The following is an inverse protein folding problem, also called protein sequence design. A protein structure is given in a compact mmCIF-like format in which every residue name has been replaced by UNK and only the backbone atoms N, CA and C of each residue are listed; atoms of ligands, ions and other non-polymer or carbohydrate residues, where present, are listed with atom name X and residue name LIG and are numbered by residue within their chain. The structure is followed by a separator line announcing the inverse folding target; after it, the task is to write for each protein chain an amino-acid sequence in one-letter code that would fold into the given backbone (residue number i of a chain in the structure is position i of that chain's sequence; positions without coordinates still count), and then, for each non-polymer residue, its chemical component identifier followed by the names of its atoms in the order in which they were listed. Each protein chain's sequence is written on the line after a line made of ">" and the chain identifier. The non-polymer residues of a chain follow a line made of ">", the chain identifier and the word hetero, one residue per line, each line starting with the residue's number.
data_IF_401065583111
#
_entry.id   IF_401065583111
#
_cell.length_a   1.000
_cell.length_b   1.000
_cell.length_c   1.000
_cell.angle_alpha   90.00
_cell.angle_beta   90.00
_cell.angle_gamma   90.00
#
_symmetry.space_group_name_H-M   'P 1'
#
loop_
_entity.id
_entity.type
_entity.pdbx_description
1 polymer ?
#
# COMPACT_ATOMS: atom_id res chain seq x y z
N UNK A 1 11.50 -50.60 58.87
CA UNK A 1 12.08 -48.52 58.97
C UNK A 1 12.99 -48.24 57.68
N UNK A 2 13.16 -48.91 56.75
CA UNK A 2 14.18 -48.43 55.51
C UNK A 2 13.18 -48.02 54.52
N UNK A 3 12.14 -48.20 53.94
CA UNK A 3 11.07 -47.76 53.37
C UNK A 3 10.69 -45.94 53.01
N UNK A 4 10.86 -45.77 54.50
CA UNK A 4 10.11 -44.21 55.13
C UNK A 4 11.45 -43.14 54.19
N UNK A 5 12.42 -43.68 54.83
CA UNK A 5 13.71 -43.18 54.64
C UNK A 5 14.21 -42.56 53.20
N UNK A 6 13.92 -42.95 52.51
CA UNK A 6 14.20 -43.27 51.11
C UNK A 6 13.55 -42.29 50.08
N UNK A 7 11.76 -42.28 50.29
CA UNK A 7 10.95 -41.63 49.90
C UNK A 7 11.10 -39.91 50.46
N UNK A 8 11.54 -39.86 51.53
CA UNK A 8 11.64 -37.94 52.56
C UNK A 8 13.40 -37.98 51.22
N UNK A 9 14.48 -38.76 51.05
CA UNK A 9 15.41 -38.72 50.74
C UNK A 9 15.18 -38.19 48.98
N UNK A 10 14.55 -39.07 48.39
CA UNK A 10 14.31 -38.26 46.81
C UNK A 10 13.59 -36.76 47.00
N UNK A 11 12.29 -36.73 47.62
CA UNK A 11 11.19 -35.30 47.91
C UNK A 11 12.56 -34.39 48.16
N UNK A 12 13.41 -34.40 49.18
CA UNK A 12 14.15 -33.82 49.25
C UNK A 12 15.54 -33.86 47.96
N UNK A 13 15.87 -34.10 47.21
CA UNK A 13 16.49 -34.15 46.01
C UNK A 13 16.07 -33.25 44.74
N UNK A 14 14.80 -33.76 44.87
CA UNK A 14 13.85 -32.97 44.18
C UNK A 14 13.58 -31.29 43.99
N UNK A 15 13.32 -31.17 45.64
CA UNK A 15 12.58 -29.63 45.75
C UNK A 15 14.50 -28.70 45.57
N UNK A 16 15.44 -29.88 46.35
CA UNK A 16 16.65 -29.14 45.51
C UNK A 16 17.06 -28.54 44.35
N UNK A 17 16.91 -30.04 43.28
CA UNK A 17 17.29 -30.36 42.00
C UNK A 17 15.92 -28.59 41.30
N UNK A 18 14.97 -28.60 42.09
CA UNK A 18 13.78 -27.78 41.13
C UNK A 18 14.21 -26.37 42.05
N UNK A 19 14.66 -26.10 43.25
CA UNK A 19 15.45 -25.03 43.45
C UNK A 19 17.01 -24.53 43.09
N UNK A 20 17.44 -25.60 42.88
CA UNK A 20 18.69 -24.96 41.45
C UNK A 20 18.74 -24.95 39.97
N UNK A 21 17.24 -25.54 39.80
CA UNK A 21 16.82 -25.25 38.38
C UNK A 21 15.95 -23.31 38.16
N UNK A 22 15.04 -22.93 39.34
CA UNK A 22 14.44 -22.02 38.94
C UNK A 22 15.59 -21.06 39.41
N UNK A 23 16.55 -20.87 39.98
CA UNK A 23 17.95 -20.03 40.25
C UNK A 23 18.51 -19.63 38.78
N UNK A 24 19.27 -20.77 37.87
CA UNK A 24 20.06 -21.09 36.55
C UNK A 24 18.97 -20.46 35.68
N UNK A 25 18.02 -20.86 35.55
CA UNK A 25 16.99 -20.57 34.34
C UNK A 25 15.43 -19.98 34.55
N UNK A 26 15.00 -19.13 35.44
CA UNK A 26 13.85 -18.43 35.36
C UNK A 26 13.99 -17.64 36.60
N UNK A 27 14.94 -16.66 36.50
CA UNK A 27 14.98 -15.43 37.85
C UNK A 27 13.56 -14.45 37.73
N UNK A 28 13.11 -14.24 37.06
CA UNK A 28 11.69 -13.83 37.19
C UNK A 28 10.89 -14.10 37.94
N UNK A 29 10.99 -15.31 38.07
CA UNK A 29 9.86 -16.90 39.03
C UNK A 29 10.22 -17.25 40.31
N UNK A 30 11.69 -17.06 40.32
CA UNK A 30 12.99 -17.20 41.64
C UNK A 30 12.25 -16.19 43.11
N UNK A 31 12.46 -15.43 42.26
CA UNK A 31 11.93 -13.81 42.95
C UNK A 31 10.55 -13.45 43.95
N UNK A 32 9.72 -14.21 42.95
CA UNK A 32 8.18 -14.11 42.91
C UNK A 32 8.15 -15.05 44.21
N UNK A 33 8.13 -15.97 43.99
CA UNK A 33 8.28 -17.60 44.69
C UNK A 33 8.92 -17.33 46.32
N UNK A 34 10.16 -16.95 46.27
CA UNK A 34 11.05 -16.54 47.08
C UNK A 34 10.16 -15.76 48.47
N UNK A 35 9.44 -14.94 48.07
CA UNK A 35 8.61 -13.70 48.87
C UNK A 35 7.85 -14.51 49.64
N UNK A 36 7.50 -15.58 49.31
CA UNK A 36 6.16 -16.49 50.05
C UNK A 36 6.50 -16.99 51.23
N UNK A 37 7.83 -17.04 51.57
CA UNK A 37 8.33 -18.14 52.44
C UNK A 37 9.40 -17.21 52.79
N UNK A 38 8.64 -16.31 54.15
CA UNK A 38 9.68 -15.93 54.75
C UNK A 38 10.74 -16.45 56.07
N UNK A 39 11.71 -16.09 55.97
CA UNK A 39 12.71 -15.29 57.38
C UNK A 39 14.02 -14.95 56.68
N UNK A 40 13.87 -13.85 56.80
CA UNK A 40 15.25 -12.81 56.87
C UNK A 40 16.50 -13.41 56.13
N UNK A 41 16.93 -12.68 55.09
CA UNK A 41 18.18 -12.37 55.43
C UNK A 41 17.87 -10.78 56.10
N UNK A 42 18.87 -10.56 56.82
CA UNK A 42 19.84 -9.33 57.28
C UNK A 42 20.46 -9.13 56.26
N UNK A 43 19.86 -7.74 55.60
CA UNK A 43 20.54 -6.81 54.83
C UNK A 43 21.51 -5.99 55.82
N UNK A 44 22.76 -6.67 55.84
CA UNK A 44 23.84 -5.85 56.42
C UNK A 44 23.95 -4.51 55.53
N UNK A 45 23.52 -3.36 56.76
CA UNK A 45 24.14 -2.21 55.87
C UNK A 45 25.60 -1.51 55.57
N UNK A 46 25.58 -2.21 54.44
CA UNK A 46 26.97 -1.97 53.83
C UNK A 46 26.66 -1.82 52.30
N UNK A 47 26.97 -0.55 52.17
CA UNK A 47 26.68 -0.17 50.48
C UNK A 47 25.74 0.59 49.88
N UNK A 48 25.68 2.00 50.29
CA UNK A 48 25.59 3.11 48.90
C UNK A 48 24.17 3.39 48.73
N UNK A 49 24.19 4.84 49.26
CA UNK A 49 22.40 4.96 48.44
C UNK A 49 23.05 5.37 46.76
N UNK A 50 24.19 4.43 45.95
CA UNK A 50 23.96 4.76 44.88
C UNK A 50 23.82 3.63 44.36
N UNK A 51 23.19 2.28 45.10
CA UNK A 51 22.74 0.97 44.04
C UNK A 51 21.02 1.37 43.29
N UNK A 52 20.74 1.90 43.72
CA UNK A 52 19.35 2.51 43.53
C UNK A 52 19.48 3.49 42.37
N UNK A 53 19.94 4.26 42.40
CA UNK A 53 20.11 5.36 41.47
C UNK A 53 20.58 4.97 40.64
N UNK A 54 21.81 3.61 40.29
CA UNK A 54 22.49 3.37 39.58
C UNK A 54 21.60 2.61 38.65
N UNK A 55 20.71 1.86 39.55
CA UNK A 55 19.88 0.98 38.45
C UNK A 55 18.73 1.65 38.08
N UNK A 56 18.00 2.81 38.46
CA UNK A 56 17.12 4.06 37.64
C UNK A 56 18.09 4.33 36.43
N UNK A 57 19.17 5.13 36.35
CA UNK A 57 19.92 4.86 35.22
C UNK A 57 20.19 4.42 34.07
N UNK A 58 20.79 3.30 34.74
CA UNK A 58 20.84 1.73 33.54
C UNK A 58 19.34 1.64 32.70
N UNK A 59 18.15 1.84 33.67
CA UNK A 59 16.83 1.73 32.70
C UNK A 59 16.43 2.69 31.99
N UNK A 60 16.80 4.12 32.63
CA UNK A 60 16.90 5.34 31.67
C UNK A 60 17.71 4.98 30.34
N UNK A 61 19.12 4.98 30.41
CA UNK A 61 19.84 4.47 29.40
C UNK A 61 19.63 3.46 28.27
N UNK A 62 18.74 2.13 28.95
CA UNK A 62 18.29 1.51 27.94
C UNK A 62 17.20 2.07 27.52
N UNK A 63 16.19 2.75 27.89
CA UNK A 63 14.96 2.98 27.25
C UNK A 63 15.49 4.64 26.24
N UNK A 64 16.46 4.85 26.82
CA UNK A 64 16.74 5.72 25.52
C UNK A 64 17.44 5.22 24.57
N UNK A 65 18.16 3.86 24.44
CA UNK A 65 18.96 3.10 23.28
C UNK A 65 17.63 2.83 22.30
N UNK A 66 16.58 2.20 23.40
CA UNK A 66 15.28 1.92 22.50
C UNK A 66 14.90 2.90 21.87
N UNK A 67 14.51 3.98 22.40
CA UNK A 67 14.30 5.25 21.73
C UNK A 67 14.98 5.83 20.74
N UNK A 68 16.45 5.65 20.56
CA UNK A 68 17.22 6.23 19.09
C UNK A 68 17.17 5.22 18.48
N UNK A 69 17.24 3.89 19.12
CA UNK A 69 17.00 2.74 18.02
C UNK A 69 15.76 2.68 17.21
N UNK A 70 14.38 3.00 17.85
CA UNK A 70 12.73 3.48 17.31
C UNK A 70 13.08 4.51 16.46
N UNK A 71 13.97 5.30 16.73
CA UNK A 71 14.15 6.86 15.90
C UNK A 71 15.02 6.90 14.70
N UNK A 72 15.93 5.36 14.72
CA UNK A 72 16.64 5.07 13.19
C UNK A 72 15.79 4.19 12.71
N UNK A 73 14.91 3.47 13.29
CA UNK A 73 14.30 2.73 11.97
C UNK A 73 13.51 3.26 11.46
N UNK A 74 12.28 4.12 12.40
CA UNK A 74 11.33 4.92 12.06
C UNK A 74 11.52 5.27 10.46
N UNK A 75 12.21 6.39 10.11
CA UNK A 75 12.30 6.79 9.19
C UNK A 75 13.32 6.20 7.92
N UNK A 76 13.73 5.31 8.19
CA UNK A 76 13.87 3.88 7.17
C UNK A 76 12.97 3.41 6.43
N UNK A 77 12.11 3.15 7.52
CA UNK A 77 10.73 2.36 7.34
C UNK A 77 9.39 3.60 6.12
N UNK A 78 10.20 5.03 6.67
CA UNK A 78 8.89 5.95 5.76
C UNK A 78 9.91 5.57 4.90
N UNK A 79 10.91 6.30 4.57
CA UNK A 79 11.88 6.34 3.32
C UNK A 79 11.72 5.07 2.21
N UNK A 80 11.90 3.64 2.93
CA UNK A 80 11.22 2.71 2.15
C UNK A 80 9.92 2.57 1.63
N UNK A 81 8.64 3.50 2.27
CA UNK A 81 7.49 3.46 1.81
C UNK A 81 7.50 4.91 0.80
N UNK A 82 8.21 5.71 0.97
CA UNK A 82 8.48 7.03 -0.11
C UNK A 82 9.20 6.87 -1.62
N UNK A 83 10.23 5.86 -0.87
CA UNK A 83 11.26 5.27 -2.42
C UNK A 83 10.29 4.34 -3.29
N UNK A 84 9.16 3.99 -3.07
CA UNK A 84 8.42 2.86 -4.52
C UNK A 84 7.61 3.70 -5.37
N UNK A 85 7.62 4.81 -4.97
CA UNK A 85 7.17 5.44 -6.50
C UNK A 85 8.64 6.02 -7.23
N UNK A 86 9.00 5.13 -8.13
CA UNK A 86 9.93 5.72 -9.13
C UNK A 86 9.14 6.64 -9.85
N UNK A 87 10.15 7.71 -10.39
CA UNK A 87 9.30 8.93 -10.42
C UNK A 87 9.12 8.96 -12.02
N UNK A 88 8.54 7.99 -12.76
CA UNK A 88 8.26 7.48 -14.10
C UNK A 88 7.17 8.61 -14.98
N UNK A 89 6.35 8.38 -13.65
CA UNK A 89 5.59 9.50 -14.45
C UNK A 89 5.56 11.25 -13.40
N UNK A 90 6.57 11.83 -13.39
CA UNK A 90 6.60 12.88 -12.23
C UNK A 90 7.08 13.71 -13.83
N UNK A 91 6.66 15.17 -13.76
CA UNK A 91 6.23 16.16 -14.99
C UNK A 91 7.09 17.34 -13.59
N UNK A 92 8.04 18.02 -14.47
CA UNK A 92 8.80 19.45 -13.74
C UNK A 92 8.05 20.50 -14.53
N UNK A 93 7.64 20.25 -16.00
CA UNK A 93 7.53 21.38 -16.81
C UNK A 93 6.19 21.37 -17.21
N UNK A 94 5.61 22.18 -17.99
CA UNK A 94 4.39 21.98 -18.41
C UNK A 94 4.26 21.04 -19.84
N UNK A 95 3.16 19.89 -19.71
CA UNK A 95 3.59 19.00 -20.46
C UNK A 95 2.13 18.94 -21.40
N UNK A 96 2.28 18.70 -22.73
CA UNK A 96 1.28 18.32 -23.96
C UNK A 96 1.36 16.87 -23.43
N UNK A 97 0.29 16.57 -23.54
CA UNK A 97 -0.33 14.91 -23.67
C UNK A 97 -1.72 14.82 -24.47
N UNK A 98 -1.94 14.01 -24.83
CA UNK A 98 -2.70 13.58 -25.91
C UNK A 98 -4.33 12.64 -25.08
N UNK A 99 -5.56 13.25 -25.09
CA UNK A 99 -6.82 12.92 -24.62
C UNK A 99 -7.44 11.75 -25.45
N UNK A 100 -7.64 10.62 -25.64
CA UNK A 100 -8.37 9.67 -26.70
C UNK A 100 -10.23 10.16 -26.81
N UNK A 101 -10.59 10.76 -27.95
CA UNK A 101 -11.76 10.45 -27.90
C UNK A 101 -12.36 9.97 -28.99
N UNK A 102 -13.83 9.16 -28.93
CA UNK A 102 -14.51 8.94 -30.21
C UNK A 102 -14.84 10.38 -31.25
N UNK A 103 -14.61 10.28 -32.24
CA UNK A 103 -15.35 11.40 -33.45
C UNK A 103 -16.16 10.63 -34.11
N UNK A 104 -17.51 11.01 -33.59
CA UNK A 104 -18.31 10.21 -34.63
C UNK A 104 -18.75 10.48 -36.10
N UNK A 105 -18.42 11.97 -36.13
CA UNK A 105 -17.89 12.06 -37.99
C UNK A 105 -16.88 11.16 -38.58
N UNK A 106 -15.98 10.74 -37.93
CA UNK A 106 -14.81 10.21 -38.77
C UNK A 106 -15.60 8.96 -38.96
N UNK A 107 -16.17 7.75 -37.62
CA UNK A 107 -16.15 7.05 -37.59
C UNK A 107 -17.74 6.44 -39.25
N UNK A 108 -18.55 7.53 -39.16
CA UNK A 108 -19.45 7.86 -40.38
C UNK A 108 -19.45 7.90 -42.03
N UNK A 109 -17.74 7.98 -41.94
CA UNK A 109 -16.98 7.74 -42.90
C UNK A 109 -16.77 6.66 -43.53
N UNK A 110 -16.84 5.64 -42.69
CA UNK A 110 -16.69 4.21 -43.04
C UNK A 110 -18.01 3.32 -43.17
N UNK A 111 -18.18 2.45 -43.88
CA UNK A 111 -19.43 1.90 -44.43
C UNK A 111 -19.94 1.03 -42.43
N UNK A 112 -21.02 1.13 -43.40
CA UNK A 112 -22.38 0.89 -41.63
C UNK A 112 -21.56 -0.52 -40.97
N UNK A 113 -20.88 -1.71 -41.47
CA UNK A 113 -20.11 -2.80 -41.03
C UNK A 113 -19.42 -2.20 -40.32
N UNK A 114 -18.40 -1.58 -40.39
CA UNK A 114 -17.03 -0.81 -40.57
C UNK A 114 -17.10 -0.12 -39.00
N UNK A 115 -18.15 0.63 -38.62
CA UNK A 115 -18.41 1.65 -38.39
C UNK A 115 -18.39 1.27 -36.42
N UNK A 116 -18.59 1.78 -35.09
CA UNK A 116 -17.66 1.97 -34.11
C UNK A 116 -16.52 1.17 -34.27
N UNK A 117 -15.70 1.67 -34.82
CA UNK A 117 -14.03 1.25 -34.98
C UNK A 117 -13.08 1.94 -34.15
N UNK A 118 -12.00 1.56 -34.15
CA UNK A 118 -10.94 1.92 -32.97
C UNK A 118 -10.46 3.19 -33.81
N UNK A 119 -10.20 2.97 -35.10
CA UNK A 119 -9.58 4.39 -36.41
C UNK A 119 -10.29 5.42 -36.08
N UNK A 120 -11.26 5.16 -35.72
CA UNK A 120 -12.14 6.95 -35.36
C UNK A 120 -11.89 7.45 -33.65
N UNK A 121 -10.96 7.05 -32.96
CA UNK A 121 -10.36 7.41 -32.04
C UNK A 121 -9.38 8.16 -31.90
N UNK A 122 -9.80 9.71 -32.38
CA UNK A 122 -8.89 10.20 -32.20
C UNK A 122 -8.52 11.08 -31.28
N UNK A 123 -6.84 12.33 -31.19
CA UNK A 123 -6.29 12.22 -29.60
C UNK A 123 -6.60 13.82 -29.51
N UNK A 124 -7.42 14.93 -28.92
CA UNK A 124 -7.45 15.82 -28.39
C UNK A 124 -6.53 16.30 -27.24
N UNK A 125 -5.75 17.20 -27.63
CA UNK A 125 -4.79 17.69 -26.61
C UNK A 125 -5.10 18.47 -25.41
N UNK A 126 -4.67 18.12 -24.41
CA UNK A 126 -4.35 19.31 -23.33
C UNK A 126 -2.63 19.54 -23.02
N UNK A 127 -2.67 20.72 -21.74
CA UNK A 127 -1.14 21.33 -21.22
C UNK A 127 -1.62 21.25 -20.05
N UNK A 128 -0.68 19.85 -19.65
CA UNK A 128 -1.01 19.80 -17.95
C UNK A 128 0.03 20.79 -17.47
N UNK A 129 0.14 21.14 -16.38
CA UNK A 129 1.25 22.05 -15.08
C UNK A 129 2.27 20.76 -14.98
N UNK A 130 3.10 20.80 -14.22
CA UNK A 130 4.29 20.38 -13.76
C UNK A 130 3.16 19.30 -12.62
N UNK A 131 3.50 17.58 -13.08
CA UNK A 131 2.64 16.75 -11.95
C UNK A 131 3.52 16.01 -11.27
N UNK A 132 3.08 15.01 -9.98
CA UNK A 132 3.99 14.09 -9.56
C UNK A 132 3.53 12.91 -10.25
N UNK A 133 2.28 13.02 -10.73
CA UNK A 133 2.07 11.32 -12.00
C UNK A 133 1.53 11.54 -13.23
N UNK A 134 2.12 12.46 -14.02
CA UNK A 134 1.19 12.76 -15.68
C UNK A 134 -0.29 12.09 -15.86
N UNK A 135 0.25 10.48 -15.31
CA UNK A 135 -0.27 9.20 -16.39
C UNK A 135 -1.91 9.68 -15.43
N UNK A 136 -1.94 9.15 -14.06
CA UNK A 136 -2.89 9.83 -13.15
C UNK A 136 -4.21 11.07 -13.62
N UNK A 137 -3.24 12.39 -13.47
CA UNK A 137 -3.55 13.26 -13.86
C UNK A 137 -4.49 12.78 -15.58
N UNK A 138 -3.65 11.96 -16.58
CA UNK A 138 -4.20 12.16 -17.91
C UNK A 138 -5.45 11.74 -17.51
N UNK A 139 -5.78 10.03 -17.31
CA UNK A 139 -6.71 9.30 -16.84
C UNK A 139 -7.74 9.80 -16.30
N UNK A 140 -7.80 10.72 -15.29
CA UNK A 140 -8.41 11.68 -14.36
C UNK A 140 -9.49 12.40 -15.65
N UNK A 141 -8.57 13.11 -16.08
CA UNK A 141 -9.03 14.53 -17.33
C UNK A 141 -9.76 13.82 -18.22
N UNK A 142 -9.05 12.69 -18.47
CA UNK A 142 -9.99 11.95 -19.74
C UNK A 142 -11.59 11.20 -18.98
N UNK A 143 -11.63 10.67 -17.99
CA UNK A 143 -12.96 10.42 -17.32
C UNK A 143 -13.89 11.04 -16.93
N UNK A 144 -13.32 12.48 -16.27
CA UNK A 144 -13.98 13.52 -15.98
C UNK A 144 -15.21 14.16 -17.31
N UNK A 145 -14.71 13.62 -18.11
CA UNK A 145 -15.60 14.37 -19.53
C UNK A 145 -15.60 15.99 -20.17
N UNK A 146 -14.27 16.50 -19.87
CA UNK A 146 -14.17 17.68 -19.74
C UNK A 146 -14.16 18.10 -21.51
N UNK A 147 -14.82 17.63 -22.43
CA UNK A 147 -14.80 18.25 -23.89
C UNK A 147 -15.13 19.59 -24.04
N UNK A 148 -14.77 20.66 -24.48
CA UNK A 148 -14.76 21.93 -24.87
C UNK A 148 -16.22 21.92 -26.14
N UNK A 149 -16.63 23.44 -25.70
CA UNK A 149 -17.82 23.35 -26.92
C UNK A 149 -17.33 23.59 -28.21
N UNK A 150 -15.82 24.07 -28.97
CA UNK A 150 -15.23 23.58 -29.84
C UNK A 150 -14.88 21.81 -30.48
N UNK A 151 -14.28 21.48 -29.44
CA UNK A 151 -14.46 19.55 -29.72
C UNK A 151 -15.85 19.13 -29.74
N UNK A 152 -16.67 19.58 -29.14
CA UNK A 152 -18.08 18.62 -29.58
C UNK A 152 -18.68 19.25 -30.92
N UNK A 153 -18.61 20.48 -31.54
CA UNK A 153 -19.01 21.08 -32.55
C UNK A 153 -17.66 19.97 -33.61
N UNK A 154 -16.58 20.07 -32.98
CA UNK A 154 -15.82 18.69 -33.63
C UNK A 154 -16.22 17.19 -33.58
N UNK A 155 -17.56 17.21 -33.30
CA UNK A 155 -18.25 15.74 -33.28
C UNK A 155 -17.34 14.53 -32.22
N UNK A 156 -16.83 15.30 -31.22
CA UNK A 156 -15.80 14.06 -30.31
C UNK A 156 -16.88 13.93 -28.85
N UNK A 157 -17.13 12.78 -29.06
CA UNK A 157 -18.14 12.36 -28.18
C UNK A 157 -17.26 10.93 -26.51
N UNK A 158 -17.90 11.26 -25.59
CA UNK A 158 -17.81 10.03 -24.75
C UNK A 158 -18.66 10.26 -23.96
N UNK A 159 -18.53 8.69 -23.26
CA UNK A 159 -20.01 7.99 -22.43
C UNK A 159 -18.98 7.00 -21.20
N UNK A 160 -18.00 8.08 -20.72
CA UNK A 160 -17.57 8.03 -19.27
C UNK A 160 -19.29 8.09 -18.55
N UNK A 161 -19.64 7.17 -17.40
CA UNK A 161 -20.24 7.41 -16.02
C UNK A 161 -20.21 8.99 -15.54
N UNK A 162 -21.31 9.07 -15.19
CA UNK A 162 -20.93 9.92 -14.14
C UNK A 162 -20.06 9.89 -12.75
N UNK A 163 -19.93 10.74 -12.16
CA UNK A 163 -18.87 11.07 -10.93
C UNK A 163 -18.42 10.36 -10.36
N UNK A 164 -19.41 8.80 -10.20
CA UNK A 164 -19.48 7.53 -9.42
C UNK A 164 -18.51 6.97 -10.41
N UNK A 165 -17.77 6.75 -11.11
CA UNK A 165 -16.97 6.02 -11.80
C UNK A 165 -15.18 7.43 -11.93
N UNK A 166 -14.53 6.73 -11.33
CA UNK A 166 -13.32 6.96 -10.54
C UNK A 166 -12.12 5.90 -10.73
N UNK A 167 -10.56 6.47 -10.71
CA UNK A 167 -9.56 5.89 -10.85
C UNK A 167 -9.45 5.64 -9.28
N UNK A 168 -9.24 4.49 -8.97
CA UNK A 168 -8.94 4.49 -7.00
C UNK A 168 -7.90 4.18 -7.24
N UNK A 169 -6.43 3.89 -8.42
CA UNK A 169 -5.23 3.11 -7.84
C UNK A 169 -4.94 2.95 -9.52
N UNK A 170 -3.34 3.14 -9.80
CA UNK A 170 -2.48 2.43 -10.77
C UNK A 170 -1.20 1.99 -9.94
N UNK A 171 -1.50 1.10 -11.08
CA UNK A 171 0.15 0.33 -10.69
C UNK A 171 0.78 -0.22 -12.11
N UNK A 172 2.20 -0.07 -12.20
CA UNK A 172 2.31 0.18 -13.07
C UNK A 172 4.12 -0.85 -12.92
N UNK A 173 3.67 -2.35 -13.41
CA UNK A 173 4.57 -3.67 -13.34
C UNK A 173 6.32 -3.12 -13.90
N UNK A 174 7.44 -3.89 -13.76
CA UNK A 174 8.35 -3.76 -14.13
C UNK A 174 8.54 -4.37 -16.00
N UNK A 175 7.42 -4.73 -15.99
CA UNK A 175 7.80 -5.27 -17.57
C UNK A 175 6.43 -4.11 -18.48
N UNK A 176 6.10 -3.03 -17.66
CA UNK A 176 5.66 -2.42 -18.59
C UNK A 176 4.09 -2.33 -18.39
N UNK A 177 3.34 -3.80 -17.67
CA UNK A 177 1.79 -3.67 -17.60
C UNK A 177 1.14 -2.77 -16.66
N UNK A 178 0.19 -1.63 -17.11
CA UNK A 178 -0.29 -0.66 -16.13
C UNK A 178 -1.86 -1.25 -15.75
N UNK A 179 -1.92 -1.59 -14.66
CA UNK A 179 -2.97 -1.95 -13.91
C UNK A 179 -3.88 -0.59 -13.23
N UNK A 180 -5.37 -0.72 -13.74
CA UNK A 180 -5.62 0.80 -13.97
C UNK A 180 -6.98 0.30 -13.12
N UNK A 181 -7.16 0.36 -11.33
CA UNK A 181 -8.62 -0.05 -11.11
C UNK A 181 -9.44 0.66 -10.90
N UNK A 182 -10.89 0.68 -11.58
CA UNK A 182 -11.56 1.69 -11.49
C UNK A 182 -13.23 1.42 -9.98
N UNK A 183 -13.46 2.55 -9.48
CA UNK A 183 -14.53 2.25 -8.58
C UNK A 183 -15.87 1.84 -9.93
N UNK A 184 -16.68 0.65 -9.35
CA UNK A 184 -17.98 0.10 -9.94
C UNK A 184 -18.83 1.45 -9.92
N UNK A 185 -19.69 1.67 -10.85
CA UNK A 185 -20.60 2.21 -11.41
C UNK A 185 -21.97 1.14 -11.59
N UNK A 186 -23.20 0.89 -10.71
CA UNK A 186 -24.48 -0.02 -11.04
C UNK A 186 -25.19 0.42 -11.94
N UNK A 187 -24.89 -0.24 -13.15
CA UNK A 187 -25.90 -0.02 -14.28
C UNK A 187 -24.73 0.44 -15.44
N UNK A 188 -23.29 0.51 -14.79
CA UNK A 188 -22.42 1.08 -16.49
C UNK A 188 -22.31 -0.49 -17.45
N UNK A 189 -21.95 -1.47 -16.89
CA UNK A 189 -21.49 -2.57 -17.72
C UNK A 189 -22.76 -3.20 -18.35
N UNK A 190 -23.86 -3.06 -17.83
CA UNK A 190 -25.20 -3.01 -18.84
C UNK A 190 -25.64 -2.30 -20.24
N UNK A 191 -24.55 -1.43 -20.85
CA UNK A 191 -23.99 -0.82 -22.21
C UNK A 191 -23.70 -2.27 -23.13
N UNK A 192 -24.30 -1.85 -24.17
CA UNK A 192 -23.71 -2.97 -25.17
C UNK A 192 -22.40 -3.09 -25.50
N UNK A 193 -21.62 -4.30 -26.21
CA UNK A 193 -20.66 -4.81 -26.25
C UNK A 193 -19.98 -3.58 -27.32
N UNK A 194 -19.85 -3.31 -28.23
CA UNK A 194 -19.83 -2.06 -29.03
C UNK A 194 -19.29 -0.73 -28.24
N UNK A 195 -20.13 -0.40 -26.87
CA UNK A 195 -19.59 0.83 -26.40
C UNK A 195 -18.68 0.61 -25.21
N UNK A 196 -19.05 -0.52 -24.88
CA UNK A 196 -17.71 -1.15 -23.83
C UNK A 196 -16.53 -0.98 -24.61
N UNK A 197 -16.34 -1.53 -25.71
CA UNK A 197 -14.89 -1.87 -26.63
C UNK A 197 -14.72 0.19 -26.82
N UNK A 198 -14.86 0.57 -27.20
CA UNK A 198 -14.39 2.09 -27.73
C UNK A 198 -14.70 2.41 -26.23
N UNK A 199 -15.11 2.34 -24.88
CA UNK A 199 -14.71 3.46 -23.61
C UNK A 199 -13.29 2.47 -22.80
N UNK A 200 -12.76 1.02 -23.04
CA UNK A 200 -11.89 1.16 -22.70
C UNK A 200 -10.89 0.95 -23.73
N UNK A 201 -11.00 1.51 -24.99
CA UNK A 201 -10.02 1.62 -26.26
C UNK A 201 -9.77 3.16 -25.77
N UNK A 202 -10.50 3.86 -25.37
CA UNK A 202 -10.27 5.24 -25.24
C UNK A 202 -9.19 5.49 -23.72
N UNK A 203 -9.22 4.64 -22.75
CA UNK A 203 -8.32 4.64 -21.89
C UNK A 203 -7.14 4.21 -22.33
N UNK A 204 -7.23 2.62 -22.56
CA UNK A 204 -6.06 1.95 -23.23
C UNK A 204 -5.52 2.93 -24.35
N UNK A 205 -5.73 3.58 -24.91
CA UNK A 205 -4.99 4.71 -26.34
C UNK A 205 -4.65 5.85 -25.49
N UNK A 206 -4.89 6.40 -24.02
CA UNK A 206 -4.65 7.25 -23.42
C UNK A 206 -3.31 6.93 -22.75
N UNK A 207 -3.17 5.78 -22.00
CA UNK A 207 -2.68 4.71 -21.06
C UNK A 207 -1.00 4.84 -21.94
N UNK A 208 -1.59 4.22 -23.08
CA UNK A 208 -0.39 3.87 -24.00
C UNK A 208 0.96 4.39 -24.81
N UNK A 209 -0.06 6.34 -24.68
CA UNK A 209 1.13 7.49 -25.20
C UNK A 209 2.08 7.16 -24.29
N UNK A 210 1.84 6.89 -23.30
CA UNK A 210 3.45 7.13 -21.93
C UNK A 210 4.10 5.88 -22.49
N UNK A 211 5.25 6.16 -22.85
CA UNK A 211 6.54 5.07 -23.68
C UNK A 211 6.84 4.03 -22.21
N UNK A 212 6.48 4.21 -21.25
CA UNK A 212 6.82 3.09 -20.10
C UNK A 212 5.39 1.98 -20.03
N UNK A 213 4.64 2.27 -20.41
CA UNK A 213 3.41 1.81 -20.91
C UNK A 213 3.49 1.01 -21.89
N UNK A 214 3.17 -0.83 -21.66
CA UNK A 214 3.60 -1.44 -22.81
C UNK A 214 2.21 -2.02 -22.71
N UNK A 215 1.10 -2.45 -21.76
CA UNK A 215 0.09 -3.15 -21.96
C UNK A 215 -0.90 -2.29 -20.55
N UNK A 216 -2.28 -2.54 -20.80
CA UNK A 216 -3.42 -1.77 -19.71
C UNK A 216 -4.08 -3.03 -19.47
N UNK A 217 -4.11 -3.29 -18.15
CA UNK A 217 -5.33 -4.24 -17.31
C UNK A 217 -5.76 -3.34 -16.46
N UNK A 218 -7.61 -3.40 -16.50
CA UNK A 218 -8.10 -2.98 -15.45
C UNK A 218 -8.82 -3.72 -14.59
N UNK A 219 -9.00 -3.00 -13.24
CA UNK A 219 -9.67 -3.71 -12.41
C UNK A 219 -10.60 -3.02 -11.87
N UNK A 220 -11.91 -4.00 -11.66
CA UNK A 220 -11.74 -5.36 -11.95
C UNK A 220 -12.12 -5.44 -13.37
N UNK A 221 -11.93 -6.81 -13.80
CA UNK A 221 -11.57 -7.41 -15.35
C UNK A 221 -13.04 -7.61 -15.39
N UNK A 222 -13.99 -7.41 -15.14
CA UNK A 222 -15.35 -7.20 -15.77
C UNK A 222 -16.15 -5.98 -15.96
N UNK A 223 -15.14 -5.05 -15.71
CA UNK A 223 -15.01 -3.90 -15.81
C UNK A 223 -16.24 -3.27 -17.10
N UNK A 224 -15.14 -3.39 -17.89
CA UNK A 224 -16.06 -3.56 -19.73
C UNK A 224 -16.19 -4.50 -20.39
N UNK A 225 -17.12 -5.31 -19.55
CA UNK A 225 -17.39 -6.54 -19.74
C UNK A 225 -19.00 -6.16 -19.95
N UNK A 226 -19.85 -6.57 -21.10
CA UNK A 226 -21.02 -6.53 -21.35
C UNK A 226 -21.78 -7.44 -20.81
#
# INVERSE_FOLDING_TARGET
>A
MKKIFWTTFFWFLVIFLFRSYMRLFNQSLGIKIGSRFGISQQVCLTGGVTDGLTDQFDIIKTQLDVINQKLQSEPEALIQQAQVQNPVFQTTVPTKVALYYFNQTEDQKLAPEQQVNLSSLLPVYRIFPASTNILVDTINELIKWNLTPNEKKQWFITEFPNAWFRLLSTDLSVDGVLTLQFSEVPGFTDGWSARMLILSNLIKKTALQFPEVKNVVFVPETLFQP
#
